data_IF_843684923918
#
_entry.id   IF_843684923918
#
_cell.length_a   1.000
_cell.length_b   1.000
_cell.length_c   1.000
_cell.angle_alpha   90.00
_cell.angle_beta   90.00
_cell.angle_gamma   90.00
#
_symmetry.space_group_name_H-M   'P 1'
#
loop_
_entity.id
_entity.type
_entity.pdbx_description
1 polymer ?
#
# COMPACT_ATOMS: atom_id res chain seq x y z
N UNK A 1 5.37 18.71 6.38
CA UNK A 1 4.70 18.98 5.06
C UNK A 1 5.49 20.28 3.96
N UNK A 2 5.45 21.34 4.59
CA UNK A 2 6.26 22.30 3.72
C UNK A 2 5.63 23.10 2.75
N UNK A 3 3.89 23.39 3.38
CA UNK A 3 2.87 23.92 2.38
C UNK A 3 2.66 25.07 3.21
N UNK A 4 2.36 26.57 2.86
CA UNK A 4 1.77 27.21 3.78
C UNK A 4 0.60 27.45 3.08
N UNK A 5 -0.52 27.29 3.62
CA UNK A 5 -2.06 27.31 3.75
C UNK A 5 -2.52 28.43 4.07
N UNK A 6 -3.77 28.76 3.24
CA UNK A 6 -4.65 29.78 3.50
C UNK A 6 -5.27 29.20 5.14
N UNK A 7 -5.45 29.57 5.69
CA UNK A 7 -5.83 29.00 7.09
C UNK A 7 -7.31 29.07 6.81
N UNK A 8 -8.50 29.23 6.05
CA UNK A 8 -9.62 28.68 6.03
C UNK A 8 -9.56 27.02 4.99
N UNK A 9 -8.69 27.28 4.05
CA UNK A 9 -8.81 26.05 3.48
C UNK A 9 -8.27 24.80 4.30
N UNK A 10 -7.02 25.12 4.94
CA UNK A 10 -6.66 23.67 6.49
C UNK A 10 -7.69 23.55 7.09
N UNK A 11 -8.53 24.81 7.64
CA UNK A 11 -9.80 24.64 8.63
C UNK A 11 -10.68 23.96 8.14
N UNK A 12 -10.76 23.55 6.82
CA UNK A 12 -11.84 23.09 6.09
C UNK A 12 -11.63 21.75 5.70
N UNK A 13 -10.18 21.10 5.53
CA UNK A 13 -9.82 20.22 5.65
C UNK A 13 -9.91 19.34 6.56
N UNK A 14 -9.64 19.94 7.69
CA UNK A 14 -9.97 19.45 8.99
C UNK A 14 -11.49 18.98 9.45
N UNK A 15 -12.22 19.75 8.67
CA UNK A 15 -13.72 20.01 9.55
C UNK A 15 -14.55 18.38 8.96
N UNK A 16 -14.90 17.87 10.04
CA UNK A 16 -15.37 16.60 10.04
C UNK A 16 -16.78 17.03 10.22
N UNK A 17 -17.37 16.43 9.35
CA UNK A 17 -19.41 16.05 9.22
C UNK A 17 -19.63 16.28 11.01
N UNK A 18 -19.75 15.67 11.94
CA UNK A 18 -19.59 15.62 12.76
C UNK A 18 -20.06 16.98 13.85
N UNK A 19 -18.64 17.82 13.01
CA UNK A 19 -18.33 18.98 14.03
C UNK A 19 -19.37 20.05 12.83
N UNK A 20 -19.82 19.95 12.23
CA UNK A 20 -21.09 21.09 11.43
C UNK A 20 -22.16 20.60 11.76
N UNK A 21 -22.35 19.25 11.98
CA UNK A 21 -23.73 19.25 12.37
C UNK A 21 -24.11 19.81 14.20
N UNK A 22 -23.25 20.07 15.02
CA UNK A 22 -23.26 20.70 16.18
C UNK A 22 -22.49 22.56 16.08
N UNK A 23 -22.10 22.76 15.03
CA UNK A 23 -21.66 24.24 15.08
C UNK A 23 -22.64 25.26 14.02
N UNK A 24 -23.90 24.16 13.35
CA UNK A 24 -24.91 24.81 12.49
C UNK A 24 -24.63 24.80 11.26
N UNK A 25 -24.15 23.73 10.67
CA UNK A 25 -23.81 23.81 9.14
C UNK A 25 -22.77 24.17 8.45
N UNK A 26 -21.94 24.49 9.41
CA UNK A 26 -20.68 25.17 8.43
C UNK A 26 -19.77 24.14 7.12
N UNK A 27 -19.52 24.13 6.38
CA UNK A 27 -18.59 23.41 5.77
C UNK A 27 -18.23 22.42 5.97
N UNK A 28 -17.88 21.37 5.50
CA UNK A 28 -17.81 19.95 5.42
C UNK A 28 -16.37 19.55 4.58
N UNK A 29 -15.00 19.11 4.92
CA UNK A 29 -14.11 18.31 4.30
C UNK A 29 -14.46 17.56 3.18
N UNK A 30 -16.21 17.20 3.34
CA UNK A 30 -16.26 16.16 1.70
C UNK A 30 -16.29 16.52 0.37
N UNK A 31 -16.52 17.31 0.43
CA UNK A 31 -15.23 17.98 -1.37
C UNK A 31 -14.35 18.30 -1.09
N UNK A 32 -13.33 18.24 -0.43
CA UNK A 32 -11.95 18.15 -0.51
C UNK A 32 -11.46 16.68 -0.62
N UNK A 33 -12.07 15.84 0.67
CA UNK A 33 -11.64 14.26 0.01
C UNK A 33 -12.26 13.66 -1.21
N UNK A 34 -13.30 14.28 -1.70
CA UNK A 34 -13.56 13.91 -2.95
C UNK A 34 -12.62 14.15 -4.27
N UNK A 35 -12.27 15.36 -3.89
CA UNK A 35 -11.34 15.69 -4.89
C UNK A 35 -9.46 15.26 -4.30
N UNK A 36 -9.35 14.87 -3.19
CA UNK A 36 -7.95 14.23 -2.68
C UNK A 36 -7.99 12.96 -3.24
N UNK A 37 -9.09 11.86 -3.48
CA UNK A 37 -9.48 10.73 -3.33
C UNK A 37 -8.40 11.09 -5.17
N UNK A 38 -9.56 11.34 -5.97
CA UNK A 38 -9.35 11.59 -7.61
C UNK A 38 -7.20 11.90 -7.90
N UNK A 39 -6.96 12.88 -7.13
CA UNK A 39 -5.44 13.17 -7.02
C UNK A 39 -4.75 12.17 -6.34
N UNK A 40 -4.84 11.68 -5.22
CA UNK A 40 -4.33 10.65 -4.76
C UNK A 40 -4.55 9.47 -5.95
N UNK A 41 -5.30 8.96 -6.56
CA UNK A 41 -5.84 7.82 -7.40
C UNK A 41 -4.72 8.11 -9.06
N UNK A 42 -4.65 9.16 -9.35
CA UNK A 42 -3.57 9.75 -10.40
C UNK A 42 -1.95 9.61 -9.82
N UNK A 43 -1.82 10.45 -8.71
CA UNK A 43 -0.19 10.06 -8.43
C UNK A 43 0.04 8.60 -8.22
N UNK A 44 -0.58 7.76 -7.41
CA UNK A 44 -0.34 6.44 -7.13
C UNK A 44 -0.29 5.68 -8.28
N UNK A 45 -1.17 5.99 -9.49
CA UNK A 45 -1.26 5.15 -10.52
C UNK A 45 0.04 5.12 -11.69
N UNK A 46 0.19 6.57 -11.31
CA UNK A 46 1.36 7.33 -12.00
C UNK A 46 3.33 6.77 -11.61
N UNK A 47 3.08 6.71 -10.06
CA UNK A 47 4.03 5.91 -9.72
C UNK A 47 4.20 4.59 -9.80
N UNK A 48 3.17 4.21 -10.16
CA UNK A 48 3.05 2.09 -9.95
C UNK A 48 3.30 2.38 -11.73
N UNK A 49 2.49 3.12 -12.44
CA UNK A 49 3.26 2.84 -14.09
C UNK A 49 4.99 3.27 -14.31
N UNK A 50 5.59 4.25 -13.74
CA UNK A 50 7.12 4.78 -14.11
C UNK A 50 8.08 3.15 -13.11
N UNK A 51 7.18 3.08 -12.17
CA UNK A 51 8.05 1.83 -11.36
C UNK A 51 8.03 0.60 -11.51
N UNK A 52 7.08 0.36 -12.69
CA UNK A 52 6.70 -1.02 -13.10
C UNK A 52 6.57 -1.30 -14.05
N UNK A 53 7.37 -0.78 -15.08
CA UNK A 53 7.04 -0.76 -16.97
C UNK A 53 6.99 -2.26 -17.14
N UNK A 54 7.10 -3.44 -16.79
CA UNK A 54 6.68 -4.68 -16.97
C UNK A 54 5.55 -5.15 -16.81
N UNK A 55 4.81 -4.44 -15.95
CA UNK A 55 4.06 -5.33 -15.28
C UNK A 55 2.66 -4.15 -15.49
N UNK A 56 1.54 -5.29 -16.19
CA UNK A 56 0.34 -5.29 -16.95
C UNK A 56 -0.63 -4.79 -15.49
N UNK A 57 -1.83 -4.38 -16.34
CA UNK A 57 -2.74 -3.39 -15.64
C UNK A 57 -3.44 -4.67 -14.49
N UNK A 58 -3.44 -6.25 -15.05
CA UNK A 58 -4.14 -7.06 -14.07
C UNK A 58 -2.92 -7.29 -12.47
N UNK A 59 -2.31 -6.80 -12.35
CA UNK A 59 -1.14 -6.97 -11.59
C UNK A 59 -0.72 -5.52 -10.89
N UNK A 60 -1.00 -4.71 -11.58
CA UNK A 60 -0.77 -3.38 -11.35
C UNK A 60 -1.97 -2.44 -10.40
N UNK A 61 -3.12 -3.27 -10.81
CA UNK A 61 -4.71 -2.94 -9.98
C UNK A 61 -4.66 -3.08 -8.58
N UNK A 62 -4.06 -4.61 -8.05
CA UNK A 62 -4.44 -5.05 -6.91
C UNK A 62 -3.27 -4.26 -5.99
N UNK A 63 -2.31 -3.82 -6.80
CA UNK A 63 -0.90 -3.00 -6.22
C UNK A 63 -1.61 -1.86 -5.59
N UNK A 64 -2.21 -0.76 -7.04
CA UNK A 64 -3.04 0.00 -6.20
C UNK A 64 -3.75 0.77 -5.16
N UNK A 65 -4.62 -0.96 -5.57
CA UNK A 65 -5.43 -1.15 -4.38
C UNK A 65 -5.27 -1.28 -2.95
N UNK A 66 -3.88 -1.65 -2.92
CA UNK A 66 -3.17 -2.20 -1.50
C UNK A 66 -2.71 -1.00 -1.23
N UNK A 67 -2.15 0.23 -1.78
CA UNK A 67 -2.00 1.35 -1.32
C UNK A 67 -2.92 2.60 -1.34
N UNK A 68 -3.78 2.29 -1.85
CA UNK A 68 -5.08 3.50 -1.90
C UNK A 68 -6.19 2.57 -1.32
N UNK A 69 -5.76 2.44 0.23
CA UNK A 69 -6.86 1.67 0.96
C UNK A 69 -7.30 1.91 2.29
N UNK A 70 -8.36 2.13 2.79
CA UNK A 70 -9.02 2.88 4.12
C UNK A 70 -7.45 2.66 5.17
N UNK A 71 -7.57 1.31 5.19
CA UNK A 71 -6.11 0.89 6.41
C UNK A 71 -4.86 1.52 6.16
N UNK A 72 -4.15 1.69 4.61
CA UNK A 72 -3.44 2.11 4.13
C UNK A 72 -2.96 3.56 4.49
N UNK A 73 -4.40 4.12 4.15
CA UNK A 73 -4.45 5.84 4.52
C UNK A 73 -4.10 5.91 5.78
N UNK A 74 -5.40 5.62 6.74
CA UNK A 74 -5.41 5.32 8.16
C UNK A 74 -3.92 5.78 8.77
N UNK A 75 -3.33 4.59 8.57
CA UNK A 75 -2.08 4.44 8.81
C UNK A 75 -0.62 5.16 8.87
N UNK A 76 -1.03 6.01 7.45
CA UNK A 76 0.04 7.21 6.82
C UNK A 76 -0.86 8.66 8.18
N UNK A 77 -2.28 8.35 8.37
CA UNK A 77 -2.68 9.90 8.49
C UNK A 77 -2.80 9.56 10.16
N UNK A 78 -1.99 8.09 10.79
CA UNK A 78 -1.26 8.62 12.06
C UNK A 78 0.00 8.81 12.18
N UNK A 79 0.94 8.45 11.01
CA UNK A 79 2.43 8.77 11.48
C UNK A 79 2.31 10.33 11.40
N UNK A 80 1.70 11.37 10.74
CA UNK A 80 0.90 12.43 10.57
C UNK A 80 0.50 13.08 12.06
N UNK A 81 -0.04 12.32 12.77
CA UNK A 81 -0.92 12.75 13.81
C UNK A 81 -1.99 13.27 13.59
N UNK A 82 -2.41 13.09 12.45
CA UNK A 82 -3.81 13.82 11.97
C UNK A 82 -4.74 14.14 12.53
N UNK A 83 -5.63 12.97 13.32
CA UNK A 83 -6.41 13.08 14.22
C UNK A 83 -5.84 13.82 15.72
N UNK A 84 -5.09 14.02 15.47
CA UNK A 84 -5.33 15.52 16.65
C UNK A 84 -6.07 16.84 16.18
N UNK A 85 -5.44 17.06 15.09
CA UNK A 85 -6.19 18.12 14.40
C UNK A 85 -7.20 18.58 14.04
N UNK A 86 -8.26 17.14 13.58
CA UNK A 86 -9.34 17.12 13.17
C UNK A 86 -10.58 17.45 13.90
N UNK A 87 -11.27 19.12 14.12
CA UNK A 87 -12.40 18.96 14.18
C UNK A 87 -13.48 18.46 14.35
N UNK A 88 -13.97 17.60 15.51
CA UNK A 88 -14.84 16.49 15.81
C UNK A 88 -16.17 17.26 16.58
N UNK A 89 -17.31 16.96 16.66
CA UNK A 89 -18.40 17.03 17.05
C UNK A 89 -18.23 15.91 18.30
N UNK A 90 -18.47 16.42 19.69
CA UNK A 90 -18.62 15.54 20.92
C UNK A 90 -18.55 14.17 21.11
N UNK A 91 -20.07 14.22 20.47
CA UNK A 91 -20.48 12.88 20.13
C UNK A 91 -19.38 11.89 19.06
N UNK A 92 -18.74 12.16 18.26
CA UNK A 92 -17.81 11.54 17.83
C UNK A 92 -16.76 11.55 18.27
N UNK A 93 -16.31 12.01 18.88
CA UNK A 93 -15.00 12.66 20.11
C UNK A 93 -14.95 11.59 21.07
N UNK A 94 -16.11 11.37 21.71
CA UNK A 94 -16.71 10.37 22.82
C UNK A 94 -16.17 8.98 22.55
N UNK A 95 -16.85 8.50 21.18
CA UNK A 95 -16.92 7.27 20.73
C UNK A 95 -15.23 6.83 19.83
N UNK A 96 -14.50 7.97 20.58
CA UNK A 96 -12.88 7.95 20.05
C UNK A 96 -12.91 7.88 18.36
N UNK A 97 -13.34 8.94 17.59
CA UNK A 97 -13.42 8.81 16.16
C UNK A 97 -11.71 9.61 15.91
N UNK A 98 -11.12 10.13 16.79
CA UNK A 98 -9.66 10.52 16.30
C UNK A 98 -8.62 9.71 15.50
N UNK A 99 -8.98 7.73 16.23
CA UNK A 99 -8.12 7.16 15.67
C UNK A 99 -9.07 6.20 15.15
N UNK A 100 -10.57 5.94 14.13
CA UNK A 100 -11.35 5.43 13.60
C UNK A 100 -10.48 5.67 11.82
N UNK A 101 -10.19 4.73 11.40
CA UNK A 101 -9.64 4.61 10.59
C UNK A 101 -10.53 5.24 8.72
N UNK A 102 -11.79 5.29 9.01
CA UNK A 102 -12.26 5.90 7.80
C UNK A 102 -11.80 7.01 8.26
N UNK A 103 -12.76 8.16 9.09
CA UNK A 103 -12.35 9.49 9.41
C UNK A 103 -11.29 9.82 9.03
N UNK A 104 -9.82 8.97 9.26
CA UNK A 104 -8.23 9.68 8.99
C UNK A 104 -7.85 9.07 8.28
N UNK A 105 -8.87 8.41 7.29
CA UNK A 105 -8.28 8.60 5.32
C UNK A 105 -9.36 8.87 5.26
N UNK A 106 -10.65 9.17 5.51
CA UNK A 106 -11.45 10.93 4.84
C UNK A 106 -10.39 12.11 4.75
N UNK A 107 -10.20 12.30 6.04
CA UNK A 107 -9.16 13.64 6.70
C UNK A 107 -7.94 13.60 5.92
N UNK A 108 -7.36 12.67 5.47
CA UNK A 108 -5.97 12.29 4.62
C UNK A 108 -6.37 12.40 3.27
N UNK A 109 -7.06 12.07 2.60
CA UNK A 109 -7.81 13.01 1.24
C UNK A 109 -7.85 13.91 1.45
N UNK A 110 -8.69 14.26 2.13
CA UNK A 110 -9.40 15.99 2.12
C UNK A 110 -7.87 17.06 1.76
N UNK A 111 -6.87 16.14 3.04
CA UNK A 111 -5.84 16.94 3.02
C UNK A 111 -4.96 17.17 2.07
N UNK A 112 -4.95 16.49 0.87
CA UNK A 112 -4.75 15.94 -0.25
C UNK A 112 -5.10 16.95 -1.53
N UNK A 113 -6.61 17.20 -1.23
CA UNK A 113 -7.25 17.45 -1.96
C UNK A 113 -6.90 19.49 -1.73
N UNK A 114 -7.06 20.29 -0.89
CA UNK A 114 -5.96 20.85 0.09
C UNK A 114 -5.18 21.36 -0.35
N UNK A 115 -4.09 20.46 -0.18
CA UNK A 115 -2.56 20.42 -1.07
C UNK A 115 -2.73 20.86 -2.22
N UNK A 116 -3.21 19.98 -3.00
CA UNK A 116 -3.91 20.12 -4.41
C UNK A 116 -4.46 21.42 -4.92
N UNK A 117 -5.25 22.26 -4.46
CA UNK A 117 -5.73 23.43 -4.37
C UNK A 117 -4.30 24.83 -4.17
N UNK A 118 -4.07 24.13 -3.35
CA UNK A 118 -2.70 25.53 -2.54
C UNK A 118 -1.77 25.33 -3.66
N UNK A 119 -1.61 24.21 -3.84
CA UNK A 119 0.37 24.51 -4.59
C UNK A 119 0.25 23.45 -5.81
N UNK A 120 -0.63 23.53 -6.71
CA UNK A 120 -1.12 22.71 -7.62
C UNK A 120 -0.39 20.91 -7.60
N UNK A 121 -0.40 20.49 -8.98
CA UNK A 121 -0.02 18.66 -9.05
C UNK A 121 1.03 19.13 -9.12
N UNK A 122 2.14 19.30 -9.41
CA UNK A 122 3.65 18.76 -9.17
C UNK A 122 4.17 19.02 -7.62
N UNK A 123 3.87 19.77 -6.79
CA UNK A 123 4.06 19.97 -5.55
C UNK A 123 3.23 18.96 -4.18
N UNK A 124 2.25 18.58 -4.88
CA UNK A 124 1.35 17.82 -4.16
C UNK A 124 1.70 16.01 -4.68
N UNK A 125 2.08 16.08 -5.33
CA UNK A 125 3.23 14.69 -6.25
C UNK A 125 4.43 14.40 -5.32
N UNK A 126 4.85 15.53 -5.42
CA UNK A 126 6.07 15.06 -4.45
C UNK A 126 5.95 14.99 -2.88
N UNK A 127 4.92 15.62 -2.33
CA UNK A 127 4.02 15.46 -1.22
C UNK A 127 4.09 13.58 -1.19
N UNK A 128 2.63 13.72 -1.49
CA UNK A 128 1.71 12.34 -1.60
C UNK A 128 3.19 11.25 -2.08
N UNK A 129 3.81 11.36 -2.78
CA UNK A 129 4.83 10.21 -3.29
C UNK A 129 6.19 9.98 -2.07
N UNK A 130 6.38 11.19 -0.99
CA UNK A 130 7.22 10.78 -0.05
C UNK A 130 6.57 9.77 1.03
N UNK A 131 4.78 10.54 1.49
CA UNK A 131 3.80 9.75 2.38
C UNK A 131 3.94 8.36 2.06
N UNK A 132 3.18 7.83 0.40
CA UNK A 132 3.25 6.79 0.65
C UNK A 132 4.05 5.78 0.22
N UNK A 133 5.09 6.27 0.03
CA UNK A 133 6.84 5.52 -0.23
C UNK A 133 6.77 4.33 0.46
N UNK A 134 6.61 4.15 2.20
CA UNK A 134 6.66 2.90 3.08
C UNK A 134 5.69 2.42 2.57
N UNK A 135 4.44 2.41 1.64
CA UNK A 135 3.44 1.79 1.71
C UNK A 135 3.72 1.20 0.62
N UNK A 136 3.59 1.63 -0.56
CA UNK A 136 4.55 0.99 -2.20
C UNK A 136 5.57 0.41 -1.83
N UNK A 137 6.38 0.30 -1.27
CA UNK A 137 7.88 -0.55 -1.06
C UNK A 137 6.98 -1.70 0.19
N UNK A 138 6.63 -1.66 0.68
CA UNK A 138 5.52 -2.95 1.51
C UNK A 138 4.76 -3.38 0.40
N UNK A 139 3.92 -2.80 -0.59
CA UNK A 139 3.40 -3.45 -1.32
C UNK A 139 4.06 -4.04 -2.22
N UNK A 140 4.90 -3.21 -3.13
CA UNK A 140 6.59 -4.51 -4.05
C UNK A 140 6.76 -5.35 -3.14
N UNK A 141 7.28 -5.30 -2.00
CA UNK A 141 7.84 -6.38 -1.40
C UNK A 141 6.57 -7.60 -1.49
N UNK A 142 5.51 -7.40 -1.29
CA UNK A 142 4.43 -8.23 -1.25
C UNK A 142 4.07 -8.68 -2.60
N UNK A 143 3.45 -7.41 -3.48
CA UNK A 143 3.76 -8.32 -5.28
C UNK A 143 4.75 -9.07 -6.15
N UNK A 144 5.76 -8.41 -5.40
CA UNK A 144 7.02 -9.75 -6.24
C UNK A 144 6.99 -10.72 -5.46
N UNK A 145 6.91 -10.50 -4.09
CA UNK A 145 5.88 -11.85 -2.91
C UNK A 145 4.84 -12.66 -3.49
N UNK A 146 4.36 -12.09 -4.53
CA UNK A 146 3.14 -12.90 -5.22
C UNK A 146 3.29 -13.20 -6.77
N UNK A 147 4.41 -12.59 -7.61
CA UNK A 147 4.87 -12.79 -8.71
C UNK A 147 5.81 -14.10 -9.15
N UNK A 148 6.42 -14.10 -8.17
CA UNK A 148 7.57 -15.45 -8.30
C UNK A 148 7.01 -16.86 -8.00
N UNK A 149 6.03 -17.03 -7.22
CA UNK A 149 4.86 -17.81 -7.04
C UNK A 149 3.90 -18.57 -8.59
N UNK A 150 3.72 -17.53 -8.88
CA UNK A 150 2.43 -17.65 -10.42
C UNK A 150 3.76 -17.66 -11.31
N UNK A 151 4.79 -16.85 -11.67
CA UNK A 151 5.42 -17.15 -12.46
C UNK A 151 6.13 -18.23 -12.65
N UNK A 152 6.67 -19.16 -11.29
CA UNK A 152 7.18 -20.17 -11.29
C UNK A 152 6.86 -21.20 -11.74
N UNK A 153 4.80 -21.60 -11.26
CA UNK A 153 3.59 -22.04 -11.54
C UNK A 153 3.68 -22.36 -13.22
N UNK A 154 3.41 -20.69 -13.62
CA UNK A 154 3.18 -20.83 -15.11
C UNK A 154 4.22 -21.61 -15.65
N UNK A 155 5.90 -21.31 -15.83
CA UNK A 155 6.93 -21.75 -16.03
C UNK A 155 7.02 -23.58 -15.94
N UNK A 156 6.84 -24.14 -14.82
CA UNK A 156 6.45 -25.33 -14.61
C UNK A 156 5.70 -26.19 -15.46
N UNK A 157 4.19 -25.25 -15.18
CA UNK A 157 2.87 -25.84 -15.94
C UNK A 157 3.36 -26.09 -17.59
N UNK A 158 3.97 -24.66 -18.33
CA UNK A 158 4.36 -24.54 -19.42
C UNK A 158 5.43 -25.96 -19.63
N UNK A 159 6.03 -26.17 -19.07
CA UNK A 159 7.32 -27.35 -18.97
C UNK A 159 6.43 -28.29 -19.17
N UNK A 160 5.62 -28.86 -18.75
CA UNK A 160 5.15 -29.97 -18.66
C UNK A 160 5.20 -30.86 -17.04
N UNK A 161 6.29 -30.23 -16.22
CA UNK A 161 6.91 -30.37 -14.96
C UNK A 161 5.72 -30.46 -13.56
N UNK A 162 4.64 -30.04 -13.74
CA UNK A 162 3.18 -29.83 -12.62
C UNK A 162 3.69 -28.38 -11.90
N UNK A 163 3.05 -28.61 -10.97
CA UNK A 163 3.18 -27.58 -10.06
C UNK A 163 4.16 -27.46 -9.42
N UNK A 164 4.53 -26.77 -8.35
CA UNK A 164 6.10 -26.31 -7.94
C UNK A 164 5.42 -26.76 -6.57
N UNK A 165 6.60 -27.80 -5.44
CA UNK A 165 5.73 -27.94 -3.72
C UNK A 165 6.66 -26.85 -3.44
N UNK A 166 6.67 -26.90 -2.04
CA UNK A 166 7.31 -26.17 -1.15
C UNK A 166 7.63 -26.59 0.64
N UNK A 167 9.19 -26.93 0.35
CA UNK A 167 9.43 -27.64 2.00
C UNK A 167 10.32 -26.45 2.44
N UNK A 168 9.15 -26.64 4.11
CA UNK A 168 9.72 -25.16 4.66
C UNK A 168 10.15 -25.70 6.13
N UNK A 169 11.44 -25.16 6.72
CA UNK A 169 11.14 -25.51 7.77
C UNK A 169 11.44 -24.00 8.97
N UNK A 170 11.24 -24.19 9.59
CA UNK A 170 11.33 -22.97 10.97
C UNK A 170 12.60 -23.19 11.78
N UNK A 171 12.96 -21.79 12.33
CA UNK A 171 13.82 -21.97 13.59
C UNK A 171 13.40 -20.62 14.24
N UNK A 172 14.56 -20.27 15.25
CA UNK A 172 14.01 -18.83 16.29
C UNK A 172 13.59 -19.36 17.32
N UNK A 173 13.14 -17.82 18.12
CA UNK A 173 11.90 -17.74 19.21
C UNK A 173 10.89 -17.73 18.35
N UNK A 174 9.65 -17.50 19.32
CA UNK A 174 8.20 -17.34 18.83
C UNK A 174 8.18 -16.07 18.25
N UNK A 175 8.79 -14.34 19.41
CA UNK A 175 9.25 -13.45 18.86
C UNK A 175 10.13 -12.89 17.98
N UNK A 176 10.44 -14.38 17.34
CA UNK A 176 11.74 -13.49 16.37
C UNK A 176 11.84 -15.01 15.68
N UNK A 177 11.01 -15.47 14.63
CA UNK A 177 10.99 -17.00 14.17
C UNK A 177 11.53 -16.20 12.50
N UNK A 178 12.26 -17.51 12.16
CA UNK A 178 12.86 -17.08 10.72
C UNK A 178 12.69 -18.81 9.92
N UNK A 179 12.38 -18.60 8.89
CA UNK A 179 11.49 -19.19 7.94
C UNK A 179 12.83 -19.94 6.89
N UNK A 180 13.00 -21.22 6.40
CA UNK A 180 13.59 -21.43 5.20
C UNK A 180 12.63 -22.18 4.65
N UNK A 181 12.41 -21.81 3.06
CA UNK A 181 11.70 -22.60 1.98
C UNK A 181 12.32 -23.35 1.10
N UNK A 182 12.49 -23.88 0.59
CA UNK A 182 12.88 -25.08 -0.76
C UNK A 182 11.72 -25.14 -1.72
N UNK A 183 12.00 -24.42 -3.24
CA UNK A 183 10.88 -24.54 -4.29
C UNK A 183 11.58 -26.20 -4.68
N UNK A 184 10.65 -27.49 -4.36
CA UNK A 184 10.54 -28.19 -5.89
C UNK A 184 9.86 -28.35 -6.75
N UNK A 185 10.44 -28.59 -7.68
CA UNK A 185 9.93 -28.63 -9.36
C UNK A 185 10.29 -30.19 -9.77
N UNK A 186 8.96 -31.02 -10.27
CA UNK A 186 9.54 -32.48 -10.50
C UNK A 186 10.23 -32.96 -9.73
N UNK A 187 9.98 -32.67 -8.47
CA UNK A 187 10.99 -33.74 -7.03
C UNK A 187 11.96 -33.59 -7.00
N UNK A 188 12.63 -32.58 -7.64
CA UNK A 188 14.11 -31.59 -7.36
C UNK A 188 14.08 -30.70 -6.82
N UNK A 189 14.77 -29.99 -5.76
CA UNK A 189 15.02 -28.66 -5.39
C UNK A 189 16.07 -27.75 -6.15
N UNK A 190 15.37 -27.04 -5.92
CA UNK A 190 15.94 -25.67 -7.42
C UNK A 190 16.05 -24.84 -6.94
N UNK A 191 15.36 -24.35 -5.63
CA UNK A 191 16.51 -22.72 -5.28
C UNK A 191 15.82 -22.60 -3.68
N UNK A 192 16.20 -22.23 -2.48
CA UNK A 192 16.10 -21.57 -1.42
C UNK A 192 15.70 -20.39 -1.27
N UNK A 193 15.01 -19.85 -0.08
CA UNK A 193 14.73 -18.67 0.23
C UNK A 193 14.37 -18.51 1.55
N UNK A 194 14.61 -17.05 2.18
CA UNK A 194 14.72 -17.13 3.63
C UNK A 194 13.57 -16.08 4.08
N UNK A 195 12.80 -16.08 4.66
CA UNK A 195 11.81 -14.67 5.12
C UNK A 195 11.87 -14.95 7.03
N UNK A 196 11.13 -13.83 7.39
CA UNK A 196 10.52 -13.62 8.64
C UNK A 196 8.99 -14.35 8.67
N UNK A 197 8.19 -14.65 7.71
CA UNK A 197 7.42 -15.73 7.48
C UNK A 197 7.41 -16.88 6.75
N UNK A 198 6.59 -17.82 6.78
CA UNK A 198 6.37 -19.15 5.86
C UNK A 198 6.12 -18.55 4.33
N UNK A 199 4.94 -17.53 4.62
CA UNK A 199 4.97 -16.95 2.83
C UNK A 199 5.96 -16.17 2.19
N UNK A 200 6.93 -15.57 2.82
CA UNK A 200 7.83 -14.79 2.78
C UNK A 200 9.13 -15.97 2.18
N UNK A 201 9.28 -16.84 3.05
CA UNK A 201 10.29 -17.69 2.49
C UNK A 201 10.07 -18.49 1.04
N UNK A 202 8.82 -19.00 1.18
CA UNK A 202 8.66 -19.94 -0.15
C UNK A 202 9.07 -18.95 -1.25
N UNK A 203 8.31 -17.80 -1.23
CA UNK A 203 8.05 -16.76 -2.57
C UNK A 203 9.86 -16.61 -2.82
N UNK A 204 10.77 -16.19 -1.89
CA UNK A 204 12.00 -16.07 -2.18
C UNK A 204 12.53 -17.39 -2.77
N UNK A 205 12.22 -18.56 -2.37
CA UNK A 205 12.39 -19.62 -3.09
C UNK A 205 11.84 -19.74 -4.66
N UNK A 206 10.39 -19.22 -4.83
CA UNK A 206 10.10 -19.37 -5.66
C UNK A 206 10.57 -18.38 -7.17
N UNK A 207 11.24 -17.40 -6.31
CA UNK A 207 11.41 -16.07 -7.45
C UNK A 207 12.71 -16.77 -7.80
N UNK A 208 13.89 -17.07 -6.93
CA UNK A 208 15.24 -17.61 -6.89
C UNK A 208 14.77 -19.34 -8.17
N UNK A 209 14.07 -19.68 -7.87
CA UNK A 209 13.89 -20.86 -8.71
C UNK A 209 13.61 -20.57 -10.20
N UNK A 210 12.45 -19.42 -10.75
CA UNK A 210 12.63 -19.33 -11.42
C UNK A 210 13.03 -18.60 -12.53
N UNK A 211 14.07 -17.68 -11.95
CA UNK A 211 15.59 -16.98 -12.29
C UNK A 211 16.23 -18.55 -12.99
N UNK A 212 16.51 -19.22 -12.03
CA UNK A 212 17.54 -20.24 -12.78
C UNK A 212 17.20 -21.29 -13.80
N UNK A 213 15.26 -21.25 -13.89
CA UNK A 213 14.85 -22.37 -14.52
C UNK A 213 14.53 -21.33 -16.05
N UNK A 214 14.39 -20.23 -16.11
CA UNK A 214 14.03 -19.32 -17.30
C UNK A 214 15.37 -19.31 -17.84
N UNK A 215 16.79 -19.03 -17.39
CA UNK A 215 17.90 -19.21 -17.90
C UNK A 215 18.31 -20.05 -18.22
N UNK A 216 17.66 -21.65 -17.60
CA UNK A 216 18.29 -22.88 -18.77
C UNK A 216 17.30 -22.95 -19.95
N UNK A 217 16.05 -22.40 -20.16
CA UNK A 217 14.84 -21.96 -20.84
C UNK A 217 15.61 -21.80 -22.76
N UNK A 218 16.52 -20.58 -22.65
CA UNK A 218 17.24 -20.20 -23.82
C UNK A 218 18.52 -20.92 -24.34
N UNK A 219 18.82 -21.77 -23.60
CA UNK A 219 20.22 -22.21 -24.26
C UNK A 219 19.87 -23.69 -24.60
#
# INVERSE_FOLDING_TARGET
MGVDFHPQLLELALTHRSFAYETGGVETNERLEFLGDSVLGLIVTAELYRRFPDLDESRLSPLRSGIVNMRALADIARTLHLGEYIRLGKGEEVTGGRDKNSLLADALEALIGAIYLETGIEKTTAIVASLINDTLESAMAKGVALDGKTALQELTAAQGVGSPEYVVTESGPDHDKSFVAVAMVGGCAIAQGEGKSKREAEQFAARNAYEILSVTSES
#
